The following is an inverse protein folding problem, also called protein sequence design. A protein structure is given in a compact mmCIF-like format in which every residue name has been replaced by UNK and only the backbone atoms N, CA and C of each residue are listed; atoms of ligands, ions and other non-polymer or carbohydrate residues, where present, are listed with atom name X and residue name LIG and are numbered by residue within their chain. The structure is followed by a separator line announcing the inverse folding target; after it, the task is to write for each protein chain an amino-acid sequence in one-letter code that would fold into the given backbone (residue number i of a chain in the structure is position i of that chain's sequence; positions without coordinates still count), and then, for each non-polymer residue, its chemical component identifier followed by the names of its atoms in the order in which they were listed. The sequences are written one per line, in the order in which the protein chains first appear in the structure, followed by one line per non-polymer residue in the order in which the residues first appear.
data_IF_919830800389
#
_entry.id   IF_919830800389
#
_cell.length_a   1.000
_cell.length_b   1.000
_cell.length_c   1.000
_cell.angle_alpha   90.00
_cell.angle_beta   90.00
_cell.angle_gamma   90.00
#
_symmetry.space_group_name_H-M   'P 1'
#
loop_
_entity.id
_entity.type
_entity.pdbx_description
1 polymer ?
#
# COMPACT_ATOMS: atom_id res chain seq x y z
N UNK A 1 1.86 -23.84 -26.73
CA UNK A 1 2.01 -22.74 -26.16
C UNK A 1 0.94 -21.71 -25.56
N UNK A 2 0.26 -21.81 -24.23
CA UNK A 2 -0.96 -21.27 -24.09
C UNK A 2 -0.37 -19.64 -24.07
N UNK A 3 -1.96 -19.32 -24.17
CA UNK A 3 -1.71 -17.93 -24.78
C UNK A 3 -1.57 -17.07 -23.52
N UNK A 4 -0.81 -15.96 -23.48
CA UNK A 4 -0.76 -15.28 -22.73
C UNK A 4 -1.26 -14.69 -22.30
N UNK A 5 -2.21 -14.44 -22.83
CA UNK A 5 -3.69 -13.49 -23.03
C UNK A 5 -5.26 -13.55 -21.87
N UNK A 6 -4.99 -14.82 -21.61
CA UNK A 6 -5.95 -15.65 -20.83
C UNK A 6 -5.65 -15.25 -19.54
N UNK A 7 -4.50 -14.89 -18.93
CA UNK A 7 -4.30 -14.83 -17.60
C UNK A 7 -4.59 -13.57 -17.00
N UNK A 8 -5.38 -12.40 -17.86
CA UNK A 8 -5.55 -11.38 -17.19
C UNK A 8 -6.57 -10.42 -16.75
N UNK A 9 -8.00 -11.66 -16.34
CA UNK A 9 -9.41 -11.37 -15.83
C UNK A 9 -9.39 -11.89 -14.47
N UNK A 10 -8.47 -12.42 -13.36
CA UNK A 10 -8.17 -12.40 -12.23
C UNK A 10 -8.03 -10.86 -11.66
N UNK A 11 -8.69 -10.40 -10.88
CA UNK A 11 -8.77 -9.05 -9.82
C UNK A 11 -7.69 -9.47 -8.98
N UNK A 12 -6.91 -8.52 -8.22
CA UNK A 12 -6.10 -8.92 -7.31
C UNK A 12 -6.96 -8.56 -5.81
N UNK A 13 -7.87 -8.38 -6.02
CA UNK A 13 -9.39 -8.54 -5.18
C UNK A 13 -9.50 -9.82 -4.64
N UNK A 14 -9.85 -11.06 -5.73
CA UNK A 14 -10.07 -12.22 -5.68
C UNK A 14 -9.08 -12.86 -4.85
N UNK A 15 -7.44 -12.58 -4.80
CA UNK A 15 -6.80 -13.01 -3.68
C UNK A 15 -7.21 -12.65 -2.36
N UNK A 16 -8.18 -11.91 -2.29
CA UNK A 16 -8.85 -11.97 -0.32
C UNK A 16 -9.62 -12.68 0.17
N UNK A 17 -9.72 -12.73 0.66
CA UNK A 17 -10.59 -13.90 1.82
C UNK A 17 -11.96 -13.62 2.41
N UNK A 18 -12.62 -14.08 3.16
CA UNK A 18 -13.63 -14.03 3.29
C UNK A 18 -14.12 -12.67 3.95
N UNK A 19 -15.07 -12.22 3.80
CA UNK A 19 -14.83 -10.59 4.57
C UNK A 19 -15.11 -10.24 6.10
N UNK A 20 -15.50 -11.30 6.62
CA UNK A 20 -15.21 -10.80 7.88
C UNK A 20 -13.84 -10.99 8.67
N UNK A 21 -12.79 -11.13 8.12
CA UNK A 21 -11.82 -11.48 8.17
C UNK A 21 -10.63 -9.74 7.36
N UNK A 22 -12.03 -8.76 7.24
CA UNK A 22 -10.75 -7.59 6.57
C UNK A 22 -11.34 -6.52 7.44
N UNK A 23 -10.76 -5.44 8.01
CA UNK A 23 -10.92 -4.44 7.39
C UNK A 23 -10.67 -3.50 6.01
N UNK A 24 -12.51 -2.61 5.92
CA UNK A 24 -12.06 -1.75 4.37
C UNK A 24 -12.00 -0.44 4.48
N UNK A 25 -11.04 0.44 4.08
CA UNK A 25 -11.65 1.54 3.52
C UNK A 25 -12.48 1.85 2.29
N UNK A 26 -13.38 2.77 2.05
CA UNK A 26 -14.71 2.85 1.00
C UNK A 26 -14.41 3.77 0.13
N UNK A 27 -13.35 5.13 0.31
CA UNK A 27 -13.46 6.29 0.13
C UNK A 27 -11.85 6.87 0.66
N UNK A 28 -11.29 7.44 -0.13
CA UNK A 28 -10.06 8.32 0.34
C UNK A 28 -10.25 9.46 0.71
N UNK A 29 -10.15 9.45 1.90
CA UNK A 29 -9.98 10.82 3.19
C UNK A 29 -8.61 11.60 3.55
N UNK A 30 -8.07 12.56 3.01
CA UNK A 30 -6.80 13.08 3.70
C UNK A 30 -6.65 13.26 5.08
N UNK A 31 -7.90 13.55 5.78
CA UNK A 31 -8.18 13.77 7.17
C UNK A 31 -7.74 12.83 7.82
N UNK A 32 -8.12 11.51 7.68
CA UNK A 32 -8.38 10.17 8.12
C UNK A 32 -7.14 9.45 7.67
N UNK A 33 -6.07 9.49 6.50
CA UNK A 33 -5.31 8.77 5.70
C UNK A 33 -4.28 8.35 6.92
N UNK A 34 -3.94 9.53 7.85
CA UNK A 34 -2.68 8.55 8.77
C UNK A 34 -2.98 7.82 9.89
N UNK A 35 -4.51 7.82 10.48
CA UNK A 35 -5.17 6.38 11.03
C UNK A 35 -5.17 5.33 10.27
N UNK A 36 -5.55 5.44 8.51
CA UNK A 36 -5.76 4.21 7.65
C UNK A 36 -4.08 3.76 7.76
N UNK A 37 -3.74 4.58 7.32
CA UNK A 37 -2.20 4.20 7.63
C UNK A 37 -1.41 3.27 8.13
N UNK A 38 -2.20 3.54 9.32
CA UNK A 38 -2.28 3.01 10.94
C UNK A 38 -2.37 1.63 10.75
N UNK A 39 -3.64 1.96 10.62
CA UNK A 39 -5.37 0.93 10.79
C UNK A 39 -4.08 -0.45 10.11
N UNK A 40 -3.82 0.05 8.40
CA UNK A 40 -3.53 -0.94 7.19
C UNK A 40 -1.76 -1.47 7.60
N UNK A 41 -1.25 -1.40 8.89
CA UNK A 41 0.17 -1.73 8.80
C UNK A 41 0.27 -3.20 8.73
N UNK A 42 0.98 -3.48 7.61
CA UNK A 42 1.75 -5.35 7.44
C UNK A 42 2.68 -5.21 7.84
N UNK A 43 3.00 -6.75 8.75
CA UNK A 43 4.06 -6.89 9.46
C UNK A 43 4.68 -8.44 9.53
N UNK A 44 5.27 -8.93 9.66
CA UNK A 44 5.90 -10.86 9.89
C UNK A 44 6.35 -10.54 11.22
N UNK A 45 6.71 -9.86 12.59
CA UNK A 45 7.35 -9.91 13.66
C UNK A 45 9.10 -9.74 13.56
N UNK A 46 9.06 -9.41 11.73
CA UNK A 46 10.83 -8.90 11.72
C UNK A 46 10.42 -7.80 11.06
N UNK A 47 9.32 -7.30 9.92
CA UNK A 47 9.08 -6.14 9.67
C UNK A 47 7.99 -5.91 9.95
N UNK A 48 7.87 -4.57 10.01
CA UNK A 48 6.65 -3.93 10.21
C UNK A 48 6.84 -2.58 9.04
N UNK A 49 5.53 -2.54 8.15
CA UNK A 49 5.10 -1.54 7.62
C UNK A 49 4.01 -0.72 7.13
N UNK A 50 4.15 0.64 7.24
CA UNK A 50 2.54 1.07 7.40
C UNK A 50 1.83 1.10 6.23
N UNK A 51 0.31 1.33 6.31
CA UNK A 51 -0.25 1.09 5.36
C UNK A 51 -0.30 2.68 4.25
N UNK A 52 1.29 3.23 4.28
CA UNK A 52 0.79 4.10 3.36
C UNK A 52 0.33 4.45 1.92
N UNK A 53 -0.12 4.86 0.89
CA UNK A 53 -0.72 4.67 -0.62
C UNK A 53 1.10 4.94 -1.22
N UNK A 54 1.19 4.00 -2.68
CA UNK A 54 2.39 3.58 -3.05
C UNK A 54 2.89 4.62 -3.74
N UNK A 55 1.96 5.49 -4.39
CA UNK A 55 2.35 7.25 -4.73
C UNK A 55 2.42 8.58 -3.89
N UNK A 56 2.41 7.92 -2.92
CA UNK A 56 2.39 9.16 -1.27
C UNK A 56 1.44 9.97 -1.75
N UNK A 57 0.85 11.02 -0.64
CA UNK A 57 0.46 11.84 -0.66
C UNK A 57 0.97 13.38 0.31
N UNK A 58 0.75 14.32 0.31
CA UNK A 58 1.02 15.39 1.29
C UNK A 58 0.45 15.38 2.54
N UNK A 59 1.10 15.11 3.65
CA UNK A 59 1.17 14.80 5.38
C UNK A 59 1.06 12.95 5.07
N UNK A 60 1.67 12.35 4.37
CA UNK A 60 1.93 11.31 4.54
C UNK A 60 3.28 10.85 5.46
N UNK A 61 3.28 9.82 6.52
CA UNK A 61 4.24 9.81 7.47
C UNK A 61 4.73 8.37 7.13
N UNK A 62 5.18 7.87 5.58
CA UNK A 62 6.01 6.76 5.61
C UNK A 62 6.74 6.26 6.76
N UNK A 63 6.36 4.48 7.25
CA UNK A 63 7.26 3.98 8.24
C UNK A 63 7.57 2.78 7.86
N UNK A 64 9.03 1.90 7.82
CA UNK A 64 9.11 0.43 7.81
C UNK A 64 10.26 0.57 9.15
N UNK A 65 9.37 -0.17 9.93
CA UNK A 65 10.69 -0.32 11.21
C UNK A 65 11.04 -2.17 10.79
N UNK A 66 11.89 -2.18 11.37
CA UNK A 66 13.15 -3.46 11.91
C UNK A 66 13.14 -3.88 13.04
N UNK A 67 12.82 -5.01 13.32
CA UNK A 67 12.64 -5.37 15.17
C UNK A 67 14.20 -5.21 15.51
N UNK A 68 14.49 -4.76 16.25
CA UNK A 68 15.59 -4.59 17.16
C UNK A 68 16.84 -3.48 16.55
N UNK A 69 16.24 -3.06 15.30
CA UNK A 69 17.16 -1.82 14.72
C UNK A 69 16.86 -0.40 15.44
N UNK A 70 17.31 -0.32 16.55
CA UNK A 70 17.67 1.21 17.02
C UNK A 70 18.81 2.40 17.24
N UNK A 71 18.05 3.55 16.65
CA UNK A 71 19.31 4.88 17.06
C UNK A 71 19.11 5.52 18.36
N UNK A 72 20.01 4.95 18.95
CA UNK A 72 20.81 5.52 20.42
C UNK A 72 21.80 6.49 20.56
N UNK A 73 22.46 7.12 19.65
CA UNK A 73 23.43 7.13 19.69
C UNK A 73 23.42 8.51 19.91
N UNK A 74 23.77 9.38 21.24
CA UNK A 74 23.69 11.00 21.72
C UNK A 74 22.32 10.79 21.28
N UNK A 75 21.43 10.28 21.53
CA UNK A 75 19.70 11.05 22.10
C UNK A 75 19.38 10.35 23.38
N UNK A 76 18.57 11.36 23.88
CA UNK A 76 17.84 10.66 25.26
C UNK A 76 17.18 9.30 25.02
N UNK A 77 16.58 9.37 23.96
CA UNK A 77 15.27 8.65 23.92
C UNK A 77 15.97 7.70 22.49
N UNK A 78 15.77 6.55 22.58
CA UNK A 78 16.07 5.23 22.14
C UNK A 78 14.87 4.85 20.71
N UNK A 79 14.73 5.52 19.59
CA UNK A 79 13.75 4.99 19.06
C UNK A 79 14.07 4.56 17.75
N UNK A 80 13.25 3.37 16.88
CA UNK A 80 13.12 2.39 15.83
C UNK A 80 13.37 3.24 14.76
N UNK A 81 14.60 3.18 14.41
CA UNK A 81 15.19 3.40 12.84
C UNK A 81 14.02 3.06 11.63
N UNK A 82 13.76 4.21 10.96
CA UNK A 82 13.05 3.94 9.70
C UNK A 82 13.56 3.65 8.91
N UNK A 83 13.61 2.30 8.16
CA UNK A 83 14.64 1.95 7.01
C UNK A 83 13.58 2.65 5.82
N UNK A 84 14.52 2.41 4.58
CA UNK A 84 13.73 3.39 3.42
C UNK A 84 12.69 2.43 3.02
N UNK A 85 11.79 3.47 2.57
CA UNK A 85 10.71 3.53 2.05
C UNK A 85 10.60 2.31 0.79
N UNK A 86 10.35 1.31 0.93
CA UNK A 86 9.85 0.19 -0.67
C UNK A 86 8.82 0.07 -1.44
N UNK A 87 7.95 1.02 -0.71
CA UNK A 87 6.09 1.19 -1.24
C UNK A 87 6.32 2.32 -2.16
N UNK A 88 7.40 3.37 -2.55
CA UNK A 88 7.32 4.79 -3.23
C UNK A 88 7.36 3.78 -4.71
N UNK A 89 6.05 4.69 -5.43
CA UNK A 89 5.79 3.95 -6.62
C UNK A 89 5.21 5.37 -7.60
N UNK A 90 6.54 5.90 -8.58
CA UNK A 90 5.46 6.94 -8.98
C UNK A 90 5.04 5.98 -10.71
N UNK A 91 3.89 6.33 -10.55
CA UNK A 91 3.17 5.61 -11.65
C UNK A 91 2.54 7.04 -12.91
N UNK A 92 3.15 6.54 -14.13
CA UNK A 92 2.96 7.55 -15.18
C UNK A 92 2.06 7.32 -16.26
N UNK A 93 0.72 8.07 -16.53
CA UNK A 93 0.25 7.88 -17.76
C UNK A 93 0.13 9.13 -18.57
N UNK A 94 0.98 9.13 -19.87
CA UNK A 94 0.25 10.05 -20.47
C UNK A 94 1.32 11.67 -20.21
N UNK A 95 2.41 11.37 -19.42
CA UNK A 95 2.90 12.64 -18.76
C UNK A 95 2.56 13.18 -17.18
N UNK A 96 1.29 12.70 -17.01
CA UNK A 96 0.66 12.72 -15.76
C UNK A 96 0.98 11.78 -15.10
N UNK A 97 1.43 11.90 -13.47
CA UNK A 97 1.56 11.55 -12.31
C UNK A 97 0.09 11.13 -11.98
N UNK A 98 0.26 9.63 -11.55
CA UNK A 98 -1.24 9.32 -10.98
C UNK A 98 -0.96 9.03 -9.24
N UNK A 99 -1.41 10.46 -8.96
CA UNK A 99 -1.63 10.63 -7.70
C UNK A 99 -3.26 11.50 -7.09
N UNK A 100 -3.42 11.45 -5.72
CA UNK A 100 -4.31 12.33 -5.33
C UNK A 100 -4.07 13.77 -5.46
N UNK A 101 -3.03 14.06 -6.02
CA UNK A 101 -2.54 16.17 -5.64
C UNK A 101 -2.98 16.01 -7.44
N UNK A 102 -2.30 14.94 -8.47
CA UNK A 102 -2.07 15.39 -9.48
C UNK A 102 -3.58 15.26 -10.41
N UNK A 103 -4.59 14.02 -9.67
CA UNK A 103 -5.67 13.12 -10.71
C UNK A 103 -6.87 13.74 -9.52
N UNK A 104 -7.88 13.39 -9.95
CA UNK A 104 -9.16 13.56 -8.82
C UNK A 104 -9.50 11.87 -8.97
N UNK A 105 -9.47 11.72 -7.34
CA UNK A 105 -9.87 10.28 -7.06
C UNK A 105 -11.37 10.10 -7.49
N UNK A 106 -11.93 9.16 -8.57
CA UNK A 106 -13.46 8.94 -8.59
C UNK A 106 -13.75 7.49 -7.62
N UNK A 107 -12.62 6.77 -7.45
CA UNK A 107 -13.12 5.57 -7.03
C UNK A 107 -11.94 5.20 -6.15
N UNK A 108 -11.82 4.72 -4.51
CA UNK A 108 -11.15 4.36 -3.99
C UNK A 108 -11.61 3.37 -2.74
N UNK A 109 -10.72 2.29 -2.86
CA UNK A 109 -10.95 1.02 -1.82
C UNK A 109 -9.88 0.34 -1.55
N UNK A 110 -9.20 0.31 -0.09
CA UNK A 110 -8.87 -0.51 0.24
C UNK A 110 -9.22 -1.66 1.54
N UNK A 111 -8.44 -2.56 1.67
CA UNK A 111 -8.69 -4.11 2.36
C UNK A 111 -7.56 -4.62 3.09
N UNK A 112 -7.48 -4.58 4.26
CA UNK A 112 -6.41 -5.64 4.91
C UNK A 112 -7.10 -6.62 5.44
N UNK A 113 -6.78 -7.64 4.39
CA UNK A 113 -6.85 -8.87 4.86
C UNK A 113 -6.24 -9.70 6.14
N UNK A 114 -6.88 -9.78 7.37
CA UNK A 114 -5.78 -10.33 8.92
C UNK A 114 -5.97 -11.77 8.47
N UNK A 115 -6.40 -12.75 7.37
CA UNK A 115 -6.45 -13.97 7.80
C UNK A 115 -4.89 -14.28 6.68
N UNK A 116 -4.65 -13.30 6.13
CA UNK A 116 -3.55 -13.82 5.00
C UNK A 116 -2.63 -13.21 4.93
N UNK A 117 -2.60 -11.81 5.82
CA UNK A 117 -1.96 -10.58 5.89
C UNK A 117 -1.55 -9.76 5.06
N UNK A 118 -2.51 -9.96 4.18
CA UNK A 118 -2.44 -8.88 2.73
C UNK A 118 -2.90 -7.50 2.66
N UNK A 119 -2.43 -6.64 2.49
CA UNK A 119 -3.04 -5.66 1.94
C UNK A 119 -3.47 -4.94 0.22
N UNK A 120 -4.18 -5.37 0.04
CA UNK A 120 -5.43 -4.70 -1.44
C UNK A 120 -5.78 -3.21 -1.05
N UNK A 121 -5.54 -2.94 -2.67
CA UNK A 121 -5.95 -1.10 -3.12
C UNK A 121 -6.39 -1.55 -4.19
N UNK A 122 -7.68 -0.69 -4.59
CA UNK A 122 -8.04 -0.19 -5.69
C UNK A 122 -8.63 1.14 -5.59
N UNK A 123 -7.61 2.41 -6.73
CA UNK A 123 -8.08 3.55 -7.11
C UNK A 123 -8.43 3.95 -8.33
N UNK A 124 -9.25 4.68 -8.66
CA UNK A 124 -9.93 4.94 -10.10
C UNK A 124 -9.28 6.27 -9.75
N UNK A 125 -8.24 7.12 -10.88
CA UNK A 125 -7.80 8.38 -10.64
C UNK A 125 -8.67 8.98 -12.25
N UNK A 126 -9.06 9.93 -12.21
CA UNK A 126 -9.68 10.84 -13.35
C UNK A 126 -8.38 11.67 -13.62
N UNK A 127 -7.64 11.94 -14.75
CA UNK A 127 -6.55 12.79 -14.78
C UNK A 127 -7.16 14.60 -15.74
N UNK A 128 -6.19 15.38 -15.18
CA UNK A 128 -7.09 16.82 -15.90
C UNK A 128 -7.72 16.62 -17.27
N UNK A 129 -7.17 15.75 -18.14
CA UNK A 129 -8.27 15.46 -19.29
C UNK A 129 -9.50 14.56 -18.94
N UNK A 130 -9.75 14.24 -18.07
CA UNK A 130 -10.79 13.24 -17.44
C UNK A 130 -10.98 12.23 -17.87
N UNK A 131 -9.41 11.27 -18.49
CA UNK A 131 -9.50 10.40 -18.69
C UNK A 131 -9.31 9.26 -17.56
N UNK A 132 -9.59 8.18 -17.37
CA UNK A 132 -9.84 7.09 -16.25
C UNK A 132 -8.54 6.34 -16.16
N UNK A 133 -7.95 6.01 -15.20
CA UNK A 133 -7.02 5.17 -14.69
C UNK A 133 -7.23 4.12 -13.88
N UNK A 134 -7.51 3.10 -13.09
CA UNK A 134 -7.52 1.97 -12.48
C UNK A 134 -5.66 2.06 -11.81
N UNK A 135 -5.55 1.94 -10.91
CA UNK A 135 -4.65 1.29 -10.24
C UNK A 135 -5.03 -0.04 -9.38
N UNK A 136 -4.34 -0.89 -9.18
CA UNK A 136 -4.64 -2.07 -8.29
C UNK A 136 -3.93 -2.10 -7.85
N UNK A 137 -2.72 -2.56 -6.35
CA UNK A 137 -2.11 -2.97 -5.42
C UNK A 137 -2.41 -4.18 -4.78
N UNK A 138 -1.44 -4.83 -4.57
CA UNK A 138 -1.50 -6.13 -3.53
C UNK A 138 -0.28 -6.00 -2.29
N UNK A 139 -0.13 -6.04 -1.59
CA UNK A 139 1.30 -6.40 -0.87
C UNK A 139 1.14 -6.96 0.15
N UNK A 140 2.49 -7.68 0.84
CA UNK A 140 2.43 -8.12 2.16
C UNK A 140 3.61 -8.56 2.45
N UNK A 141 3.97 -8.59 3.89
CA UNK A 141 5.47 -9.45 4.33
C UNK A 141 5.51 -10.58 4.53
N UNK A 142 6.18 -11.34 4.02
CA UNK A 142 6.27 -12.71 4.37
C UNK A 142 6.70 -13.48 5.53
N UNK A 143 5.83 -14.26 6.29
CA UNK A 143 6.29 -15.08 7.08
C UNK A 143 7.07 -16.44 7.48
N UNK A 144 7.04 -16.31 5.32
CA UNK A 144 8.15 -18.08 5.32
C UNK A 144 9.49 -17.35 5.46
N UNK A 145 10.03 -15.99 4.45
CA UNK A 145 10.78 -15.14 4.36
C UNK A 145 10.69 -14.27 4.88
N UNK A 146 11.72 -13.96 6.31
CA UNK A 146 10.77 -12.78 6.91
C UNK A 146 11.61 -11.54 6.43
N UNK A 147 12.35 -11.79 5.68
CA UNK A 147 13.81 -10.75 5.12
C UNK A 147 12.65 -10.22 3.84
N UNK A 148 11.40 -10.61 3.35
CA UNK A 148 11.23 -10.21 1.88
C UNK A 148 9.26 -9.66 2.59
N UNK A 149 9.53 -8.77 1.70
CA UNK A 149 8.03 -8.28 1.37
C UNK A 149 7.98 -7.81 -0.39
N UNK A 150 7.05 -7.85 -0.35
CA UNK A 150 6.54 -8.30 -1.87
C UNK A 150 4.73 -7.25 -2.20
N UNK A 151 4.93 -6.66 -3.40
CA UNK A 151 3.99 -5.61 -3.84
C UNK A 151 3.76 -6.21 -5.51
N UNK A 152 2.35 -6.52 -5.86
CA UNK A 152 2.12 -6.57 -6.89
C UNK A 152 1.59 -5.23 -7.39
N UNK A 153 1.48 -5.04 -8.63
CA UNK A 153 0.97 -3.66 -8.75
C UNK A 153 0.52 -3.92 -10.36
#
# INVERSE_FOLDING_TARGET
MPDLNERSSVGLRDELGAAEWQITESCFDAEKANTFETLFTVGNGRLGTRGTLEEGHVGEVSGTFLSGVYDGYRVPVIDLVNAPDWLSLGVFVNGVRLDVQSCTVVEHERALDFRHGVLWRRTVFADPEGRRTQLESLRFASFADRRLCAMRV
#
